data_IF_766119467922
#
_entry.id   IF_766119467922
#
_cell.length_a   1.000
_cell.length_b   1.000
_cell.length_c   1.000
_cell.angle_alpha   90.00
_cell.angle_beta   90.00
_cell.angle_gamma   90.00
#
_symmetry.space_group_name_H-M   'P 1'
#
loop_
_entity.id
_entity.type
_entity.pdbx_description
1 polymer ?
#
# COMPACT_ATOMS: atom_id res chain seq x y z
N UNK A 1 -10.94 12.16 7.34
CA UNK A 1 -11.99 13.35 5.83
C UNK A 1 -13.25 13.16 6.15
N UNK A 2 -14.08 12.47 7.06
CA UNK A 2 -15.85 12.80 7.09
C UNK A 2 -16.02 13.73 8.38
N UNK A 3 -15.20 14.47 9.11
CA UNK A 3 -15.46 15.34 9.65
C UNK A 3 -15.40 16.93 8.98
N UNK A 4 -14.71 17.14 7.33
CA UNK A 4 -14.54 18.07 6.51
C UNK A 4 -15.48 18.86 6.42
N UNK A 5 -16.28 19.62 6.22
CA UNK A 5 -17.01 20.58 5.40
C UNK A 5 -16.82 20.58 4.04
N UNK A 6 -16.89 19.66 3.74
CA UNK A 6 -16.76 19.99 2.23
C UNK A 6 -17.56 18.73 1.40
N UNK A 7 -17.65 18.94 0.10
CA UNK A 7 -19.16 17.76 -0.80
C UNK A 7 -18.26 16.53 -0.93
N UNK A 8 -19.06 15.27 -0.88
CA UNK A 8 -18.34 13.99 -1.44
C UNK A 8 -17.74 14.13 -2.42
N UNK A 9 -18.17 14.43 -3.33
CA UNK A 9 -16.75 14.89 -4.37
C UNK A 9 -15.15 14.81 -4.13
N UNK A 10 -15.26 16.30 -3.28
CA UNK A 10 -13.81 16.53 -2.80
C UNK A 10 -13.40 15.61 -1.59
N UNK A 11 -13.80 15.27 -1.26
CA UNK A 11 -14.21 14.31 0.21
C UNK A 11 -13.10 12.98 -0.54
N UNK A 12 -13.64 12.48 -1.91
CA UNK A 12 -13.46 11.06 -2.51
C UNK A 12 -12.14 11.89 -3.25
N UNK A 13 -12.36 12.63 -3.92
CA UNK A 13 -10.96 13.28 -4.65
C UNK A 13 -9.47 13.48 -3.48
N UNK A 14 -9.68 13.57 -2.08
CA UNK A 14 -8.66 13.94 -1.25
C UNK A 14 -8.30 12.55 -0.99
N UNK A 15 -9.17 11.77 -0.71
CA UNK A 15 -9.15 10.14 -0.29
C UNK A 15 -7.73 9.94 -1.38
N UNK A 16 -8.41 9.40 -2.91
CA UNK A 16 -7.93 9.23 -3.71
C UNK A 16 -6.57 9.63 -4.47
N UNK A 17 -6.32 11.09 -4.21
CA UNK A 17 -5.05 11.36 -4.04
C UNK A 17 -3.88 11.16 -2.93
N UNK A 18 -4.38 11.46 -1.43
CA UNK A 18 -3.76 10.83 -1.00
C UNK A 18 -3.64 9.27 -0.85
N UNK A 19 -4.05 8.59 -1.40
CA UNK A 19 -4.15 6.95 -1.55
C UNK A 19 -2.53 7.18 -2.46
N UNK A 20 -2.95 7.77 -3.94
CA UNK A 20 -1.58 7.53 -5.08
C UNK A 20 -0.85 8.16 -4.63
N UNK A 21 -0.54 9.11 -4.21
CA UNK A 21 0.89 9.87 -3.30
C UNK A 21 1.43 8.04 -2.17
N UNK A 22 0.04 7.54 -1.55
CA UNK A 22 1.36 6.50 -0.78
C UNK A 22 1.50 5.57 -1.23
N UNK A 23 1.00 4.83 -2.72
CA UNK A 23 1.38 3.86 -3.57
C UNK A 23 2.25 3.77 -4.10
N UNK A 24 2.43 5.50 -4.65
CA UNK A 24 3.73 5.91 -5.52
C UNK A 24 4.99 5.71 -4.58
N UNK A 25 4.75 6.29 -3.22
CA UNK A 25 6.05 6.37 -2.15
C UNK A 25 6.52 5.15 -1.72
N UNK A 26 5.80 4.54 -1.75
CA UNK A 26 6.05 3.16 -1.23
C UNK A 26 6.43 2.10 -2.24
N UNK A 27 6.06 2.43 -3.68
CA UNK A 27 6.32 1.37 -4.68
C UNK A 27 8.14 2.00 -5.00
N UNK A 28 8.15 3.45 -4.81
CA UNK A 28 9.79 3.79 -4.75
C UNK A 28 10.46 3.21 -3.61
N UNK A 29 10.24 3.39 -2.28
CA UNK A 29 10.75 2.49 -1.40
C UNK A 29 11.33 1.60 -1.79
N UNK A 30 10.41 0.08 -2.28
CA UNK A 30 9.82 -0.85 -2.35
C UNK A 30 11.09 -1.14 -3.76
N UNK A 31 11.13 0.04 -5.00
CA UNK A 31 12.27 -0.51 -6.15
C UNK A 31 13.46 0.18 -5.53
N UNK A 32 14.01 0.61 -4.87
CA UNK A 32 15.30 0.99 -4.40
C UNK A 32 15.51 -0.11 -3.26
N UNK A 33 14.77 -0.53 -2.16
CA UNK A 33 15.20 -1.72 -1.97
C UNK A 33 15.14 -3.28 -2.40
N UNK A 34 14.76 -3.27 -3.61
CA UNK A 34 14.38 -4.13 -4.46
C UNK A 34 15.69 -4.69 -5.14
N UNK A 35 16.41 -2.88 -5.20
CA UNK A 35 17.78 -2.63 -5.79
C UNK A 35 19.07 -2.64 -5.07
N UNK A 36 18.78 -3.24 -3.81
CA UNK A 36 19.84 -2.49 -2.74
C UNK A 36 20.54 -1.44 -2.70
N UNK A 37 19.64 -0.44 -2.85
CA UNK A 37 19.39 1.03 -2.77
C UNK A 37 19.13 1.67 -1.43
N UNK A 38 20.01 2.69 -0.94
CA UNK A 38 19.18 3.08 0.47
C UNK A 38 18.47 4.36 -0.52
N UNK A 39 17.18 4.62 0.42
CA UNK A 39 16.35 5.43 -0.07
C UNK A 39 16.95 6.90 1.07
N UNK A 40 16.29 7.68 0.06
CA UNK A 40 15.94 8.13 -1.23
C UNK A 40 17.05 8.29 -2.39
N UNK A 41 18.46 7.89 -1.81
CA UNK A 41 19.90 7.73 -3.03
C UNK A 41 19.54 6.97 -4.03
N UNK A 42 18.62 6.09 -4.28
CA UNK A 42 18.73 5.18 -5.65
C UNK A 42 17.65 5.68 -6.33
N UNK A 43 16.97 6.72 -6.23
CA UNK A 43 16.02 7.27 -6.89
C UNK A 43 16.05 7.74 -8.28
N UNK A 44 17.43 8.49 -8.67
CA UNK A 44 17.54 9.09 -9.68
C UNK A 44 17.89 7.52 -10.96
N UNK A 45 18.72 6.36 -10.37
CA UNK A 45 18.08 5.06 -11.25
C UNK A 45 17.00 4.70 -11.61
N UNK A 46 15.72 5.00 -10.85
CA UNK A 46 14.45 4.61 -11.27
C UNK A 46 13.52 5.60 -12.46
N UNK A 47 12.91 5.13 -13.63
CA UNK A 47 12.26 5.81 -14.45
C UNK A 47 11.14 5.30 -14.35
N UNK A 48 10.00 6.12 -14.75
CA UNK A 48 8.86 6.15 -14.79
C UNK A 48 8.40 6.37 -16.75
N UNK A 49 8.01 5.56 -17.12
CA UNK A 49 7.63 6.04 -18.82
C UNK A 49 6.11 5.02 -19.20
N UNK A 50 5.33 5.96 -19.77
CA UNK A 50 4.51 5.34 -20.47
C UNK A 50 4.16 6.98 -21.58
N UNK A 51 2.86 5.78 -22.24
CA UNK A 51 2.36 6.84 -23.83
C UNK A 51 2.00 8.38 -22.68
N UNK A 52 1.66 8.96 -23.08
CA UNK A 52 1.38 10.39 -22.42
C UNK A 52 0.36 10.91 -23.13
N UNK A 53 -0.33 10.04 -23.97
CA UNK A 53 -1.88 10.43 -24.57
C UNK A 53 -2.98 10.54 -23.49
N UNK A 54 -2.53 9.35 -22.06
CA UNK A 54 -3.68 9.31 -21.36
C UNK A 54 -3.45 10.70 -19.99
N UNK A 55 -2.23 11.39 -19.65
CA UNK A 55 -2.11 12.35 -19.58
C UNK A 55 -2.60 11.87 -17.68
N UNK A 56 -1.97 10.79 -17.42
CA UNK A 56 -2.41 10.42 -15.86
C UNK A 56 -2.14 10.91 -15.06
N UNK A 57 -1.26 11.58 -14.44
CA UNK A 57 -0.72 12.70 -13.69
C UNK A 57 -0.62 13.90 -14.31
N UNK A 58 -1.68 14.54 -13.97
CA UNK A 58 -1.66 16.41 -14.02
C UNK A 58 -0.27 16.70 -13.61
N UNK A 59 -0.05 17.53 -13.87
CA UNK A 59 1.26 18.35 -13.74
C UNK A 59 2.70 17.53 -13.61
N UNK A 60 2.84 16.20 -14.18
CA UNK A 60 3.84 15.20 -13.88
C UNK A 60 4.05 15.06 -15.64
N UNK A 61 5.49 15.71 -16.10
CA UNK A 61 5.72 15.28 -17.07
C UNK A 61 6.48 13.87 -17.45
N UNK A 62 6.03 13.00 -18.51
CA UNK A 62 6.70 11.88 -18.36
C UNK A 62 7.02 11.44 -19.30
N UNK A 63 8.33 10.98 -20.01
CA UNK A 63 8.74 10.17 -18.86
C UNK A 63 9.53 10.73 -17.94
N UNK A 64 10.17 10.56 -16.78
CA UNK A 64 10.26 11.06 -15.58
C UNK A 64 11.02 10.28 -14.61
N UNK A 65 11.79 10.65 -14.04
CA UNK A 65 12.68 10.18 -12.95
C UNK A 65 12.34 9.56 -11.56
N UNK A 66 12.73 8.76 -10.75
CA UNK A 66 12.07 8.31 -9.26
C UNK A 66 12.07 9.67 -8.82
N UNK A 67 13.06 10.37 -8.55
CA UNK A 67 13.18 11.64 -7.99
C UNK A 67 12.00 12.91 -8.26
N UNK A 68 11.66 12.86 -9.20
CA UNK A 68 10.84 13.74 -10.00
C UNK A 68 9.33 13.37 -9.74
N UNK A 69 9.45 12.22 -9.76
CA UNK A 69 8.03 11.35 -9.28
C UNK A 69 8.04 11.68 -7.56
N UNK A 70 8.71 10.98 -6.93
CA UNK A 70 9.16 11.69 -5.17
C UNK A 70 8.81 12.61 -5.11
N UNK A 71 8.77 13.88 -5.54
CA UNK A 71 8.77 15.21 -5.69
C UNK A 71 6.97 15.27 -5.56
N UNK A 72 6.97 15.35 -6.61
CA UNK A 72 5.70 15.31 -7.00
C UNK A 72 4.70 14.41 -6.28
N UNK A 73 4.92 13.44 -5.77
CA UNK A 73 3.74 12.77 -4.97
C UNK A 73 3.87 13.50 -3.30
N UNK A 74 5.24 13.80 -2.99
CA UNK A 74 5.74 14.30 -1.49
C UNK A 74 4.70 15.79 -1.84
N UNK A 75 4.55 16.27 -2.32
CA UNK A 75 3.80 17.65 -2.73
C UNK A 75 2.20 17.67 -2.83
N UNK A 76 2.14 16.81 -3.45
CA UNK A 76 0.47 16.11 -3.30
C UNK A 76 -0.23 15.78 -1.92
N UNK A 77 1.25 15.50 -0.97
CA UNK A 77 0.16 14.41 0.33
C UNK A 77 0.58 15.74 0.77
N UNK A 78 1.77 16.38 0.99
CA UNK A 78 1.77 18.05 1.81
C UNK A 78 0.72 18.84 1.53
N UNK A 79 0.18 18.76 0.54
CA UNK A 79 -1.11 19.73 0.16
C UNK A 79 -2.27 19.62 0.58
N UNK A 80 -2.50 18.14 0.81
CA UNK A 80 -3.51 17.45 1.39
C UNK A 80 -3.62 17.62 2.74
N UNK A 81 -2.26 17.46 3.16
CA UNK A 81 -2.44 17.43 5.00
C UNK A 81 -2.67 19.06 5.24
N UNK A 82 -2.00 20.37 4.66
CA UNK A 82 -2.43 21.33 4.48
C UNK A 82 -3.82 21.90 4.59
N UNK A 83 -4.36 21.14 3.54
CA UNK A 83 -6.00 21.28 3.67
C UNK A 83 -6.62 20.73 4.85
N UNK A 84 -6.21 19.61 4.98
CA UNK A 84 -6.66 18.81 6.14
C UNK A 84 -6.89 19.51 7.27
N UNK A 85 -5.49 20.37 7.76
CA UNK A 85 -5.03 21.40 9.03
C UNK A 85 -5.69 22.94 8.76
N UNK A 86 -5.79 22.80 7.54
CA UNK A 86 -6.67 24.70 7.80
C UNK A 86 -7.84 25.30 8.25
N UNK A 87 -8.32 24.25 8.75
CA UNK A 87 -9.62 24.45 9.72
C UNK A 87 -10.71 25.67 9.17
N UNK A 88 -10.33 26.16 7.85
CA UNK A 88 -11.03 26.80 6.98
C UNK A 88 -11.56 26.10 5.99
N UNK A 89 -13.19 25.98 5.57
CA UNK A 89 -13.39 25.68 4.44
C UNK A 89 -13.17 26.38 3.11
N UNK A 90 -12.05 26.37 2.67
CA UNK A 90 -11.91 27.25 1.26
C UNK A 90 -12.54 26.65 0.44
N UNK A 91 -13.89 27.27 0.09
CA UNK A 91 -15.04 27.00 -1.06
C UNK A 91 -14.26 26.26 -2.40
N UNK A 92 -12.96 26.86 -2.14
CA UNK A 92 -12.14 26.72 -3.41
C UNK A 92 -10.67 25.97 -3.58
N UNK A 93 -11.00 25.02 -1.97
CA UNK A 93 -9.44 24.12 -2.83
C UNK A 93 -9.67 23.75 -3.90
N UNK A 94 -8.46 23.40 -4.83
CA UNK A 94 -8.59 22.46 -6.17
C UNK A 94 -7.37 22.02 -5.87
N UNK A 95 -7.45 20.88 -5.01
CA UNK A 95 -6.50 19.78 -4.96
C UNK A 95 -6.49 18.81 -6.01
N UNK A 96 -5.27 19.53 -6.52
CA UNK A 96 -4.41 18.83 -7.13
C UNK A 96 -4.50 17.25 -7.30
N UNK A 97 -5.73 16.89 -8.12
CA UNK A 97 -5.45 15.01 -7.55
C UNK A 97 -6.64 14.47 -8.29
N UNK A 98 -6.79 13.15 -7.86
CA UNK A 98 -7.44 11.97 -9.12
C UNK A 98 -8.78 11.36 -8.19
N UNK A 99 -9.83 11.55 -8.98
CA UNK A 99 -10.89 10.98 -8.05
C UNK A 99 -11.10 9.11 -8.15
N UNK A 100 -9.60 8.84 -8.73
CA UNK A 100 -9.40 7.83 -8.91
C UNK A 100 -8.26 7.03 -8.76
N UNK A 101 -8.25 5.56 -8.20
CA UNK A 101 -6.54 5.13 -7.33
C UNK A 101 -5.46 4.89 -8.97
N UNK A 102 -5.24 5.96 -9.89
CA UNK A 102 -4.90 5.84 -11.04
C UNK A 102 -3.03 5.07 -10.99
N UNK A 103 -2.92 5.21 -9.79
CA UNK A 103 -1.41 4.65 -9.44
C UNK A 103 -1.00 3.24 -10.06
N UNK A 104 -2.52 2.28 -9.29
CA UNK A 104 -2.38 0.85 -10.25
C UNK A 104 -2.22 0.70 -11.35
N UNK A 105 -2.94 1.83 -12.64
CA UNK A 105 -3.23 1.32 -13.38
C UNK A 105 -1.53 2.19 -14.38
N UNK A 106 -0.58 2.91 -13.87
CA UNK A 106 0.39 3.37 -14.12
C UNK A 106 1.34 2.46 -13.37
N UNK A 107 1.61 2.27 -12.95
CA UNK A 107 2.67 1.38 -12.10
C UNK A 107 2.65 0.19 -11.86
N UNK A 108 3.30 -0.30 -13.40
CA UNK A 108 3.47 -1.50 -13.98
C UNK A 108 4.79 -1.59 -14.64
N UNK A 109 4.93 -3.70 -14.05
CA UNK A 109 6.41 -3.33 -14.86
C UNK A 109 6.64 -3.15 -16.24
N UNK A 110 5.53 -2.96 -17.17
CA UNK A 110 5.95 -2.05 -18.40
C UNK A 110 6.39 -1.02 -18.63
N UNK A 111 5.90 -0.37 -17.27
CA UNK A 111 6.21 1.48 -17.63
C UNK A 111 7.70 1.62 -15.87
N UNK A 112 7.26 0.90 -15.60
CA UNK A 112 8.80 0.94 -14.31
C UNK A 112 10.09 0.60 -14.99
N UNK A 113 10.85 1.54 -14.92
CA UNK A 113 12.27 0.83 -15.16
C UNK A 113 13.57 0.96 -14.06
N UNK A 114 14.67 0.81 -14.60
CA UNK A 114 15.96 0.68 -13.49
C UNK A 114 17.10 0.38 -14.46
N UNK A 115 17.99 1.79 -14.60
CA UNK A 115 18.93 2.19 -15.34
C UNK A 115 18.85 1.60 -17.15
N UNK A 116 17.80 2.08 -17.55
CA UNK A 116 17.15 1.73 -18.69
C UNK A 116 16.55 -0.13 -19.22
N UNK A 117 16.39 -0.77 -18.06
CA UNK A 117 16.27 -1.85 -17.97
C UNK A 117 14.76 -2.15 -17.35
N UNK A 118 13.75 -2.69 -17.24
CA UNK A 118 12.22 -2.92 -16.52
C UNK A 118 12.92 -3.92 -14.80
N UNK A 119 12.25 -2.52 -14.23
CA UNK A 119 12.54 -2.69 -13.21
C UNK A 119 12.49 -4.02 -12.09
N UNK A 120 10.82 -4.66 -12.81
CA UNK A 120 10.49 -5.92 -12.29
C UNK A 120 9.80 -6.86 -12.94
N UNK A 121 9.35 -7.80 -13.12
CA UNK A 121 8.40 -8.77 -14.09
C UNK A 121 6.99 -8.88 -13.14
N UNK A 122 7.43 -8.69 -12.17
CA UNK A 122 5.33 -8.61 -11.57
C UNK A 122 5.50 -7.81 -10.35
N UNK A 123 4.51 -6.84 -9.95
CA UNK A 123 4.36 -6.10 -9.04
C UNK A 123 2.90 -6.38 -8.20
N UNK A 124 2.80 -7.00 -7.45
CA UNK A 124 1.51 -6.85 -5.68
C UNK A 124 1.75 -5.55 -5.08
N UNK A 125 0.01 -5.13 -5.41
CA UNK A 125 0.07 -4.14 -4.37
C UNK A 125 -0.43 -4.74 -2.85
N UNK A 126 0.27 -4.53 -1.67
CA UNK A 126 -0.50 -4.51 -0.53
C UNK A 126 -1.35 -3.35 0.63
N UNK A 127 -2.46 -3.62 0.65
CA UNK A 127 -2.81 -2.58 1.54
C UNK A 127 -3.20 -3.36 2.46
N UNK A 128 -2.30 -3.48 4.15
CA UNK A 128 -2.72 -3.77 5.17
C UNK A 128 -3.36 -2.69 5.91
N UNK A 129 -4.16 -3.50 6.97
CA UNK A 129 -4.92 -2.58 8.04
C UNK A 129 -6.23 -2.09 7.39
N UNK A 130 -6.63 -2.29 6.31
CA UNK A 130 -7.84 -1.59 5.47
C UNK A 130 -9.27 -1.45 6.31
N UNK A 131 -9.28 -1.79 6.97
CA UNK A 131 -10.54 -1.80 8.54
C UNK A 131 -10.21 -0.83 9.01
N UNK A 132 -9.22 0.07 9.06
CA UNK A 132 -8.53 1.48 9.88
C UNK A 132 -9.52 2.88 8.90
N UNK A 133 -9.82 2.28 7.25
CA UNK A 133 -10.12 3.17 7.06
C UNK A 133 -11.61 3.02 7.58
N UNK A 134 -12.61 4.30 7.12
CA UNK A 134 -14.04 4.66 7.48
C UNK A 134 -15.01 3.94 7.28
N UNK A 135 -15.87 3.65 7.07
CA UNK A 135 -16.97 2.44 6.26
C UNK A 135 -17.46 3.49 4.96
N UNK A 136 -17.64 4.69 4.63
CA UNK A 136 -17.80 5.07 3.45
C UNK A 136 -16.16 4.72 2.56
N UNK A 137 -15.07 4.97 3.20
CA UNK A 137 -13.56 5.15 2.32
C UNK A 137 -13.52 3.68 2.08
N UNK A 138 -13.70 2.51 3.11
CA UNK A 138 -13.69 1.40 2.95
C UNK A 138 -14.19 0.70 1.59
N UNK A 139 -15.38 1.17 1.70
CA UNK A 139 -16.73 0.60 0.41
C UNK A 139 -16.03 1.10 -0.92
N UNK A 140 -15.58 2.97 -0.49
CA UNK A 140 -15.51 3.38 -2.34
C UNK A 140 -14.15 2.71 -2.50
N UNK A 141 -12.99 2.25 -1.76
CA UNK A 141 -11.64 1.66 -1.94
C UNK A 141 -12.39 0.01 -2.40
N UNK A 142 -13.23 -0.55 -2.20
CA UNK A 142 -13.28 -1.76 -2.78
C UNK A 142 -14.36 -2.06 -3.72
N UNK A 143 -14.92 -1.17 -3.70
CA UNK A 143 -15.91 -1.07 -5.05
C UNK A 143 -15.08 -0.57 -6.24
N UNK A 144 -14.14 0.24 -5.84
CA UNK A 144 -13.30 0.91 -7.05
C UNK A 144 -11.82 -0.40 -7.70
N UNK A 145 -11.70 -1.36 -6.48
CA UNK A 145 -10.80 -1.96 -6.52
C UNK A 145 -11.37 -3.37 -7.92
N UNK A 146 -12.40 -3.42 -7.76
CA UNK A 146 -13.36 -4.75 -7.96
C UNK A 146 -13.88 -4.20 -9.12
N UNK A 147 -14.41 -3.40 -9.26
CA UNK A 147 -14.74 -2.72 -10.76
C UNK A 147 -13.83 -2.09 -12.13
N UNK A 148 -12.60 -1.20 -11.43
CA UNK A 148 -11.87 -1.37 -12.26
C UNK A 148 -10.98 -2.39 -12.40
N UNK A 149 -11.11 -3.23 -13.28
CA UNK A 149 -10.27 -4.52 -13.63
C UNK A 149 -8.98 -3.78 -14.04
N UNK A 150 -8.36 -3.20 -13.56
CA UNK A 150 -6.74 -2.44 -13.75
C UNK A 150 -5.62 -3.30 -14.09
N UNK A 151 -5.80 -4.91 -13.98
CA UNK A 151 -5.00 -5.59 -14.58
C UNK A 151 -3.54 -6.00 -13.03
N UNK A 152 -4.07 -5.07 -12.02
CA UNK A 152 -2.76 -4.70 -11.08
C UNK A 152 -3.35 -6.24 -9.99
N UNK A 153 -2.22 -6.77 -9.63
CA UNK A 153 -2.37 -7.61 -8.35
C UNK A 153 -2.54 -7.02 -7.00
N UNK A 154 -3.69 -6.82 -6.37
CA UNK A 154 -4.07 -6.26 -5.21
C UNK A 154 -4.07 -8.03 -4.24
N UNK A 155 -3.60 -7.58 -2.98
CA UNK A 155 -3.88 -7.80 -1.67
C UNK A 155 -4.63 -6.61 -0.75
N UNK A 156 -5.69 -7.41 -0.22
CA UNK A 156 -6.31 -6.47 1.02
C UNK A 156 -6.20 -7.00 2.35
N UNK A 157 -5.91 -6.82 3.20
CA UNK A 157 -5.86 -7.23 4.42
C UNK A 157 -6.73 -7.03 5.49
N UNK A 158 -7.83 -6.99 6.16
CA UNK A 158 -8.73 -6.87 7.22
C UNK A 158 -8.49 -7.68 8.33
N UNK A 159 -9.21 -7.08 9.37
CA UNK A 159 -9.70 -7.75 10.85
C UNK A 159 -10.68 -7.89 10.66
N UNK A 160 -11.50 -9.18 10.81
CA UNK A 160 -12.88 -9.52 10.68
C UNK A 160 -13.92 -8.72 11.80
N UNK A 161 -13.36 -8.66 12.86
CA UNK A 161 -14.00 -7.86 14.13
C UNK A 161 -14.19 -6.92 13.98
N UNK A 162 -12.98 -6.02 13.10
CA UNK A 162 -13.50 -4.20 12.80
C UNK A 162 -14.58 -3.97 12.05
N UNK A 163 -15.26 -5.38 10.99
CA UNK A 163 -15.83 -5.27 10.09
C UNK A 163 -17.53 -5.09 10.96
N UNK A 164 -18.32 -4.36 10.29
CA UNK A 164 -19.84 -4.44 10.61
C UNK A 164 -20.25 -5.52 10.14
N UNK A 165 -21.15 -5.94 11.20
CA UNK A 165 -21.61 -7.41 10.31
C UNK A 165 -22.08 -7.83 9.32
N UNK A 166 -23.02 -6.31 8.25
CA UNK A 166 -23.45 -6.50 6.97
C UNK A 166 -22.16 -6.50 6.03
N UNK A 167 -21.05 -5.91 6.81
CA UNK A 167 -19.74 -6.26 5.70
C UNK A 167 -18.93 -7.57 5.47
N UNK A 168 -19.10 -8.49 7.30
CA UNK A 168 -18.99 -9.62 7.50
C UNK A 168 -20.00 -10.63 6.56
N UNK A 169 -20.91 -10.27 6.36
CA UNK A 169 -22.07 -11.14 5.22
C UNK A 169 -21.87 -10.45 3.78
N UNK A 170 -21.52 -10.00 3.61
CA UNK A 170 -21.23 -9.37 2.30
C UNK A 170 -20.14 -10.13 1.51
N UNK A 171 -19.67 -11.65 1.76
CA UNK A 171 -19.01 -12.18 1.24
C UNK A 171 -19.00 -11.58 -0.35
N UNK A 172 -18.08 -11.22 -0.81
CA UNK A 172 -18.40 -10.58 -2.03
C UNK A 172 -17.60 -11.76 -3.24
N UNK A 173 -17.72 -13.40 -2.81
CA UNK A 173 -17.24 -14.41 -3.12
C UNK A 173 -18.01 -14.42 -4.45
N UNK A 174 -17.38 -13.86 -5.70
CA UNK A 174 -17.52 -13.68 -7.35
C UNK A 174 -16.43 -14.13 -7.61
N UNK A 175 -16.24 -13.49 -9.36
CA UNK A 175 -15.10 -13.89 -9.89
C UNK A 175 -14.15 -13.30 -10.23
N UNK A 176 -14.07 -12.00 -9.35
CA UNK A 176 -12.72 -11.14 -9.57
C UNK A 176 -12.43 -10.91 -8.21
N UNK A 177 -11.97 -11.85 -6.86
CA UNK A 177 -11.67 -12.28 -6.09
C UNK A 177 -11.60 -13.45 -4.70
N UNK A 178 -10.38 -13.68 -3.88
CA UNK A 178 -10.30 -14.91 -3.51
C UNK A 178 -10.49 -14.07 -1.66
N UNK A 179 -11.32 -14.52 -0.98
CA UNK A 179 -11.12 -14.26 0.29
C UNK A 179 -10.31 -15.40 1.27
N UNK A 180 -9.19 -15.09 1.57
CA UNK A 180 -8.50 -16.26 2.60
C UNK A 180 -8.64 -15.84 4.24
N UNK A 181 -9.59 -16.47 4.73
CA UNK A 181 -10.00 -16.39 6.26
C UNK A 181 -8.25 -16.81 6.53
N UNK A 182 -7.82 -16.18 7.42
CA UNK A 182 -6.08 -17.09 7.99
C UNK A 182 -6.61 -17.64 9.19
N UNK A 183 -7.07 -17.23 10.14
CA UNK A 183 -7.67 -18.11 11.53
C UNK A 183 -8.23 -19.50 10.88
N UNK A 184 -8.97 -19.71 9.89
CA UNK A 184 -9.67 -20.82 9.12
C UNK A 184 -8.53 -21.64 8.61
N UNK A 185 -7.59 -20.79 8.12
CA UNK A 185 -6.48 -21.36 7.66
C UNK A 185 -5.34 -21.89 8.19
N UNK A 186 -5.04 -21.27 9.19
CA UNK A 186 -4.49 -21.66 10.27
C UNK A 186 -4.45 -23.09 11.44
N UNK A 187 -5.82 -22.86 12.04
CA UNK A 187 -6.73 -23.95 12.93
C UNK A 187 -6.94 -25.22 11.78
N UNK A 188 -7.08 -25.06 9.98
CA UNK A 188 -6.56 -26.05 9.63
C UNK A 188 -5.18 -26.58 9.03
N UNK A 189 -4.32 -26.10 9.63
CA UNK A 189 -2.78 -26.29 9.39
C UNK A 189 -1.78 -25.23 10.14
N UNK A 190 -2.25 -26.30 11.65
CA UNK A 190 -1.29 -26.05 13.00
C UNK A 190 0.17 -25.81 12.82
N UNK A 191 0.62 -27.45 12.06
CA UNK A 191 2.26 -27.45 11.77
C UNK A 191 2.63 -26.30 11.10
N UNK A 192 2.17 -25.34 10.06
CA UNK A 192 2.73 -24.70 9.58
C UNK A 192 2.28 -23.49 9.93
N UNK A 193 1.71 -23.28 10.85
CA UNK A 193 1.58 -22.11 11.62
C UNK A 193 3.27 -22.16 12.82
N UNK A 194 2.83 -23.19 13.27
CA UNK A 194 4.30 -23.42 14.42
C UNK A 194 5.70 -23.15 13.51
N UNK A 195 5.80 -23.42 12.50
CA UNK A 195 6.83 -23.18 11.94
C UNK A 195 7.22 -21.59 10.97
N UNK A 196 6.19 -21.26 10.83
CA UNK A 196 6.03 -19.61 10.89
C UNK A 196 6.49 -19.03 11.89
N UNK A 197 5.74 -19.55 13.46
CA UNK A 197 5.59 -18.39 14.63
C UNK A 197 7.19 -18.95 14.55
N UNK A 198 7.94 -20.34 14.75
CA UNK A 198 9.47 -20.51 14.92
C UNK A 198 10.63 -19.55 14.35
N UNK A 199 10.35 -19.32 12.80
CA UNK A 199 10.64 -18.63 11.80
C UNK A 199 10.75 -17.37 11.82
N UNK A 200 9.87 -16.46 12.38
CA UNK A 200 9.71 -15.66 12.81
C UNK A 200 10.58 -14.84 14.13
N UNK A 201 9.91 -15.19 15.11
CA UNK A 201 11.04 -15.67 16.44
C UNK A 201 12.27 -15.57 16.26
N UNK A 202 12.78 -16.85 15.60
CA UNK A 202 14.76 -16.64 15.16
C UNK A 202 14.60 -16.04 14.37
N UNK A 203 14.63 -15.21 13.68
CA UNK A 203 15.07 -13.58 13.04
C UNK A 203 15.08 -13.06 13.69
N UNK A 204 13.74 -12.78 14.75
CA UNK A 204 13.85 -11.30 15.65
C UNK A 204 14.74 -11.33 16.78
N UNK A 205 15.09 -12.66 17.10
CA UNK A 205 16.31 -13.42 17.92
C UNK A 205 17.73 -12.40 17.45
N UNK A 206 18.19 -13.27 16.50
CA UNK A 206 19.58 -12.75 15.52
C UNK A 206 19.55 -11.63 15.22
N UNK A 207 18.51 -10.81 15.03
CA UNK A 207 18.58 -9.71 14.55
C UNK A 207 18.53 -8.78 16.09
N UNK A 208 18.21 -9.10 17.01
CA UNK A 208 18.39 -8.58 18.71
C UNK A 208 19.53 -8.98 19.17
N UNK A 209 20.24 -9.67 19.16
CA UNK A 209 21.63 -10.17 19.57
C UNK A 209 22.86 -11.06 18.62
N UNK A 210 24.04 -10.68 18.55
CA UNK A 210 24.72 -11.35 17.87
C UNK A 210 24.85 -13.29 18.41
N UNK A 211 24.95 -13.07 19.72
CA UNK A 211 24.77 -13.95 20.80
C UNK A 211 24.01 -15.13 20.58
N UNK A 212 22.57 -14.60 20.35
CA UNK A 212 21.19 -15.58 20.21
C UNK A 212 21.24 -16.13 18.34
N UNK A 213 21.39 -17.46 18.63
CA UNK A 213 21.11 -17.67 17.52
C UNK A 213 19.06 -18.26 16.66
N UNK A 214 19.20 -18.67 18.08
CA UNK A 214 17.48 -19.48 18.11
C UNK A 214 16.66 -18.55 19.07
N UNK A 215 15.48 -18.63 19.04
CA UNK A 215 14.65 -18.25 19.81
C UNK A 215 13.90 -19.63 20.93
N UNK A 216 14.35 -20.46 20.79
CA UNK A 216 14.06 -21.43 20.71
C UNK A 216 15.11 -22.26 21.98
N UNK A 217 16.33 -21.86 21.23
CA UNK A 217 17.41 -21.87 22.98
C UNK A 217 17.75 -21.34 23.66
N UNK A 218 17.47 -19.77 23.66
CA UNK A 218 17.09 -18.67 24.85
C UNK A 218 15.80 -19.05 25.56
N UNK A 219 14.71 -20.04 25.28
CA UNK A 219 13.49 -20.73 26.38
C UNK A 219 14.19 -22.09 26.87
N UNK A 220 14.97 -22.50 26.14
CA UNK A 220 15.55 -23.87 27.00
C UNK A 220 16.02 -24.25 27.89
N UNK A 221 17.36 -22.72 27.83
CA UNK A 221 18.26 -22.22 29.00
C UNK A 221 17.46 -21.78 30.13
N UNK A 222 16.40 -20.98 29.85
CA UNK A 222 15.79 -20.17 30.83
C UNK A 222 14.81 -21.54 32.21
N UNK A 223 14.40 -22.02 31.10
CA UNK A 223 13.07 -23.17 31.58
C UNK A 223 13.48 -23.85 32.38
N UNK A 224 15.16 -24.21 32.25
CA UNK A 224 16.43 -25.45 33.15
C UNK A 224 16.62 -24.90 34.58
N UNK A 225 16.43 -23.50 35.02
CA UNK A 225 16.55 -22.95 36.06
C UNK A 225 15.77 -22.81 37.18
N UNK A 226 14.25 -23.14 36.84
CA UNK A 226 12.81 -23.42 37.84
C UNK A 226 12.27 -25.12 37.97
#
# INVERSE_FOLDING_TARGET
LEELNISEAQKKRLFFSLLNSRVILSTLRAACRLKNRKFPEGLEDIELRYDNSDNFFKSLEVPCNGKQLFAWASNIERNIYKTIDSFIPEVDVVVEGHDELISLLVLTPQNLYYQGKSLCSRILFMFDDAHKLSDPQRSLFKQYILEKRSGANVWISERLEALSPDEQLKSFEGRDFEELNLENFWNKNPSKLKKVLRNISDKRAALSSEEVTSFQEYLSENLSET
#
